data_IF_104066628030
#
_entry.id   IF_104066628030
#
_cell.length_a   1.000
_cell.length_b   1.000
_cell.length_c   1.000
_cell.angle_alpha   90.00
_cell.angle_beta   90.00
_cell.angle_gamma   90.00
#
_symmetry.space_group_name_H-M   'P 1'
#
loop_
_entity.id
_entity.type
_entity.pdbx_description
1 polymer ?
#
# COMPACT_ATOMS: atom_id res chain seq x y z
N UNK A 1 -6.65 12.45 -6.51
CA UNK A 1 -5.87 11.27 -6.08
C UNK A 1 -5.55 10.46 -7.28
N UNK A 2 -4.34 9.97 -7.26
CA UNK A 2 -4.22 9.11 -8.51
C UNK A 2 -4.33 7.71 -7.61
N UNK A 3 -4.74 7.07 -8.54
CA UNK A 3 -4.94 4.75 -8.79
C UNK A 3 -3.84 4.96 -8.74
N UNK A 4 -3.61 3.89 -7.74
CA UNK A 4 -2.34 2.88 -7.60
C UNK A 4 -2.11 1.60 -7.75
N UNK A 5 -4.13 1.32 -7.73
CA UNK A 5 -4.18 -0.26 -7.69
C UNK A 5 -5.68 -0.76 -7.16
N UNK A 6 -6.28 -2.05 -7.03
CA UNK A 6 -7.34 -1.94 -6.81
C UNK A 6 -7.49 -3.83 -6.50
N UNK A 7 -7.77 -3.76 -5.67
CA UNK A 7 -8.26 -5.68 -5.41
C UNK A 7 -9.38 -5.78 -4.45
N UNK A 8 -9.90 -6.61 -4.48
CA UNK A 8 -11.58 -7.42 -4.29
C UNK A 8 -12.09 -6.75 -3.01
N UNK A 9 -12.76 -5.96 -3.69
CA UNK A 9 -13.61 -4.36 -2.91
C UNK A 9 -12.88 -3.52 -2.55
N UNK A 10 -11.82 -3.02 -2.75
CA UNK A 10 -10.80 -2.07 -2.32
C UNK A 10 -10.28 -1.44 -3.94
N UNK A 11 -9.81 -0.31 -3.68
CA UNK A 11 -9.28 0.73 -4.22
C UNK A 11 -8.02 1.34 -3.45
N UNK A 12 -6.72 1.55 -4.04
CA UNK A 12 -6.16 2.09 -3.84
C UNK A 12 -5.55 3.25 -4.57
N UNK A 13 -5.35 4.61 -3.71
CA UNK A 13 -4.77 5.91 -4.12
C UNK A 13 -3.68 6.24 -3.61
N UNK A 14 -2.96 6.88 -4.11
CA UNK A 14 -1.77 7.75 -3.91
C UNK A 14 -2.34 9.35 -3.68
N UNK A 15 -2.19 9.74 -2.06
CA UNK A 15 -2.43 10.87 -1.66
C UNK A 15 -1.35 11.90 -1.44
N UNK A 16 -0.90 12.52 -2.38
CA UNK A 16 -0.05 14.27 -2.49
C UNK A 16 -0.38 14.89 -1.41
N UNK A 17 0.60 15.17 -0.75
CA UNK A 17 -0.01 16.11 0.38
C UNK A 17 0.48 17.64 -0.36
N UNK A 18 -0.33 18.59 -0.53
CA UNK A 18 0.40 20.03 -0.27
C UNK A 18 1.38 20.64 0.30
N UNK A 19 2.38 20.72 -0.60
CA UNK A 19 3.28 22.13 0.73
C UNK A 19 3.09 23.37 0.65
N UNK A 20 2.60 22.94 1.99
CA UNK A 20 2.49 24.13 3.08
C UNK A 20 4.04 24.08 3.74
N UNK A 21 4.58 24.86 2.98
CA UNK A 21 6.20 25.50 3.62
C UNK A 21 7.41 23.82 3.91
N UNK A 22 6.27 22.59 3.82
CA UNK A 22 7.66 21.32 4.25
C UNK A 22 6.86 20.32 3.10
N UNK A 23 8.01 19.90 2.38
CA UNK A 23 7.58 18.41 1.36
C UNK A 23 7.29 17.77 2.49
N UNK A 24 6.28 17.10 2.72
CA UNK A 24 5.57 15.65 3.26
C UNK A 24 5.57 14.17 2.21
N UNK A 25 5.45 13.46 2.98
CA UNK A 25 6.08 12.47 2.38
C UNK A 25 4.63 11.98 2.08
N UNK A 26 4.38 11.89 0.56
CA UNK A 26 3.17 11.19 0.06
C UNK A 26 2.21 10.03 1.17
N UNK A 27 1.05 9.88 0.60
CA UNK A 27 0.76 8.80 1.38
C UNK A 27 -0.45 8.14 0.66
N UNK A 28 -0.32 5.90 0.66
CA UNK A 28 -1.02 5.41 -0.01
C UNK A 28 -2.68 5.45 0.79
N UNK A 29 -3.54 5.61 -0.12
CA UNK A 29 -4.87 5.44 0.93
C UNK A 29 -5.82 4.32 0.28
N UNK A 30 -6.23 3.06 1.18
CA UNK A 30 -7.20 1.89 0.60
C UNK A 30 -8.44 2.27 1.63
N UNK A 31 -9.53 2.09 0.34
CA UNK A 31 -10.74 2.34 0.45
C UNK A 31 -11.61 1.36 0.05
N UNK A 32 -13.06 1.31 0.38
CA UNK A 32 -13.60 0.48 0.14
C UNK A 32 -14.15 0.73 -1.23
N UNK A 33 -14.21 -0.26 -2.25
CA UNK A 33 -15.08 -0.07 -3.56
C UNK A 33 -16.82 0.60 -3.48
N UNK A 34 -16.90 1.23 -3.89
CA UNK A 34 -18.00 2.02 -3.75
C UNK A 34 -19.21 1.48 -4.71
N UNK A 35 -18.34 0.01 -5.74
CA UNK A 35 -19.61 -0.60 -6.49
C UNK A 35 -19.02 -1.95 -5.95
N UNK A 36 -18.93 -2.43 -4.84
CA UNK A 36 -19.28 -3.57 -4.38
C UNK A 36 -19.93 -3.60 -4.00
N UNK A 37 -21.47 -4.90 -4.13
CA UNK A 37 -22.40 -5.18 -4.00
C UNK A 37 -22.70 -5.29 -2.14
N UNK A 38 -23.85 -4.65 -1.70
CA UNK A 38 -24.09 -4.26 -0.54
C UNK A 38 -23.67 -5.48 0.41
N UNK A 39 -24.23 -7.03 0.20
CA UNK A 39 -24.33 -8.36 0.50
C UNK A 39 -22.65 -7.81 1.45
N UNK A 40 -21.55 -7.71 0.56
CA UNK A 40 -20.30 -7.44 0.92
C UNK A 40 -19.94 -6.45 1.23
N UNK A 41 -20.13 -5.44 1.50
CA UNK A 41 -19.72 -4.27 1.78
C UNK A 41 -19.17 -4.39 3.29
N UNK A 42 -20.51 -5.11 3.78
CA UNK A 42 -20.00 -5.30 6.04
C UNK A 42 -18.60 -5.52 6.09
N UNK A 43 -18.40 -7.11 4.88
CA UNK A 43 -17.34 -7.90 5.55
C UNK A 43 -16.16 -7.17 4.53
N UNK A 44 -16.38 -6.49 3.60
CA UNK A 44 -14.99 -5.83 3.67
C UNK A 44 -14.66 -4.54 4.26
N UNK A 45 -15.49 -3.67 4.88
CA UNK A 45 -15.26 -3.16 6.37
C UNK A 45 -14.66 -3.54 7.19
N UNK A 46 -14.91 -4.47 8.03
CA UNK A 46 -14.72 -5.34 9.13
C UNK A 46 -13.26 -6.20 8.63
N UNK A 47 -12.95 -6.38 7.05
CA UNK A 47 -11.81 -6.63 6.69
C UNK A 47 -10.63 -5.41 6.70
N UNK A 48 -10.65 -4.11 6.40
CA UNK A 48 -10.24 -3.15 6.70
C UNK A 48 -10.09 -2.82 7.88
N UNK A 49 -11.11 -2.48 8.68
CA UNK A 49 -10.89 -2.10 10.00
C UNK A 49 -10.21 -3.41 10.90
N UNK A 50 -10.30 -4.32 10.38
CA UNK A 50 -8.79 -5.32 11.26
C UNK A 50 -7.50 -5.18 10.78
N UNK A 51 -7.37 -4.96 9.37
CA UNK A 51 -6.40 -4.71 8.75
C UNK A 51 -5.69 -3.52 9.40
N UNK A 52 -6.45 -2.32 9.74
CA UNK A 52 -6.53 -1.11 10.61
C UNK A 52 -5.70 -1.09 11.62
N UNK A 53 -6.30 -2.28 12.69
CA UNK A 53 -6.07 -2.83 14.05
C UNK A 53 -4.58 -3.21 14.00
N UNK A 54 -4.47 -4.00 12.89
CA UNK A 54 -3.00 -4.86 12.97
C UNK A 54 -1.39 -4.04 12.67
N UNK A 55 -2.42 -3.13 11.36
CA UNK A 55 -1.21 -2.12 10.98
C UNK A 55 -0.72 -0.96 11.94
N UNK A 56 -1.82 -0.55 12.69
CA UNK A 56 -1.40 0.23 13.59
C UNK A 56 -0.60 -0.37 14.81
N UNK A 57 -0.55 -1.50 15.14
CA UNK A 57 0.69 -1.92 16.20
C UNK A 57 1.38 -2.10 15.44
N UNK A 58 1.81 -2.17 14.44
CA UNK A 58 3.65 -2.66 13.62
C UNK A 58 4.30 -1.43 13.16
N UNK A 59 5.57 -1.41 14.06
CA UNK A 59 6.39 -0.55 13.75
C UNK A 59 8.02 -1.25 13.47
N UNK A 60 8.32 -1.20 12.17
CA UNK A 60 9.40 -1.67 11.84
C UNK A 60 9.13 -1.31 10.56
N UNK A 61 11.14 -1.21 10.08
CA UNK A 61 11.90 -0.99 8.92
C UNK A 61 11.02 -1.23 7.89
N UNK A 62 10.81 -2.43 7.61
CA UNK A 62 10.42 -3.22 6.68
C UNK A 62 9.43 -3.75 6.10
N UNK A 63 8.28 -3.15 6.71
CA UNK A 63 6.76 -3.18 6.81
C UNK A 63 5.75 -2.09 6.45
N UNK A 64 5.09 -1.51 6.13
CA UNK A 64 4.51 -0.02 5.64
C UNK A 64 3.72 0.50 6.44
N UNK A 65 4.19 1.64 6.65
CA UNK A 65 3.96 1.83 8.30
C UNK A 65 2.41 2.47 8.24
N UNK A 66 1.42 2.51 9.94
CA UNK A 66 0.33 2.89 9.83
C UNK A 66 0.43 4.39 9.83
N UNK A 67 -1.05 5.38 9.43
CA UNK A 67 -1.18 6.32 9.57
C UNK A 67 -2.27 6.75 10.00
N UNK A 68 -3.68 6.35 9.03
CA UNK A 68 -4.50 6.76 10.36
C UNK A 68 -5.75 5.43 9.73
N UNK A 69 -6.91 5.79 10.36
CA UNK A 69 -8.18 5.29 9.65
C UNK A 69 -8.88 5.76 10.13
N UNK A 70 -10.11 6.25 9.35
CA UNK A 70 -10.70 7.72 9.05
C UNK A 70 -12.10 7.22 8.31
N UNK A 71 -13.26 8.02 8.13
CA UNK A 71 -14.11 7.79 7.10
C UNK A 71 -14.01 9.36 5.72
N UNK A 72 -13.66 8.84 4.92
CA UNK A 72 -13.67 9.56 3.76
C UNK A 72 -15.53 10.63 3.86
N UNK A 73 -14.92 11.87 2.93
CA UNK A 73 -16.66 12.71 2.75
C UNK A 73 -17.54 12.29 2.88
N UNK A 74 -17.77 10.81 2.05
CA UNK A 74 -18.84 9.99 1.73
C UNK A 74 -19.48 9.10 2.32
N UNK A 75 -18.30 8.93 3.48
CA UNK A 75 -19.02 8.29 4.60
C UNK A 75 -18.34 6.86 4.95
N UNK A 76 -17.38 6.32 3.64
CA UNK A 76 -17.11 5.38 3.71
C UNK A 76 -15.78 5.21 4.49
N UNK A 77 -15.17 3.88 4.96
CA UNK A 77 -13.87 4.15 5.38
C UNK A 77 -12.77 4.03 5.11
N UNK A 78 -11.67 4.50 4.88
CA UNK A 78 -10.35 4.68 4.93
C UNK A 78 -9.43 4.38 5.65
N UNK A 79 -8.37 3.65 5.12
CA UNK A 79 -6.83 3.48 5.59
C UNK A 79 -5.94 3.91 4.73
N UNK A 80 -5.22 4.74 5.63
CA UNK A 80 -4.29 6.05 5.18
C UNK A 80 -2.39 4.71 5.56
N UNK A 81 -2.20 4.86 4.79
CA UNK A 81 -0.62 4.07 4.73
C UNK A 81 0.62 4.49 4.50
N UNK A 82 1.86 4.49 4.96
CA UNK A 82 3.15 4.96 4.44
C UNK A 82 2.93 4.35 2.84
N UNK A 83 3.58 5.19 1.81
CA UNK A 83 3.50 5.16 0.89
C UNK A 83 5.00 4.09 0.47
N UNK A 84 5.04 2.81 -0.23
CA UNK A 84 5.72 2.25 0.18
C UNK A 84 6.99 2.03 -1.42
N UNK A 85 6.78 2.97 -2.47
CA UNK A 85 7.20 3.80 -3.48
C UNK A 85 6.62 3.37 -4.75
N UNK A 86 7.34 3.64 -5.42
CA UNK A 86 6.41 3.71 -6.96
C UNK A 86 6.33 2.25 -8.01
N UNK A 87 7.13 1.82 -7.69
CA UNK A 87 7.28 0.38 -8.35
C UNK A 87 7.61 -1.07 -6.97
N UNK A 88 6.72 -2.04 -7.29
CA UNK A 88 6.85 -3.30 -6.81
C UNK A 88 8.09 -4.07 -7.19
N UNK A 89 8.52 -4.82 -6.50
CA UNK A 89 9.56 -5.69 -6.51
C UNK A 89 9.30 -6.41 -8.34
N UNK A 90 8.15 -7.06 -8.30
CA UNK A 90 7.29 -7.62 -9.07
C UNK A 90 7.64 -6.57 -10.71
N UNK A 91 7.32 -5.35 -10.50
CA UNK A 91 7.53 -4.48 -11.64
C UNK A 91 8.46 -4.58 -12.07
N UNK A 92 9.70 -4.24 -11.24
CA UNK A 92 10.94 -4.24 -11.60
C UNK A 92 11.64 -5.87 -12.22
N UNK A 93 11.27 -6.95 -11.74
CA UNK A 93 11.38 -8.43 -12.13
C UNK A 93 10.89 -8.15 -13.96
N UNK A 94 9.78 -7.38 -13.71
CA UNK A 94 8.91 -7.90 -15.20
C UNK A 94 9.35 -6.42 -16.40
N UNK A 95 9.82 -5.50 -15.66
CA UNK A 95 10.61 -4.50 -16.64
C UNK A 95 11.75 -5.25 -17.10
N UNK A 96 12.79 -5.29 -16.46
CA UNK A 96 14.03 -6.51 -16.50
C UNK A 96 14.42 -7.52 -17.59
N UNK A 97 13.13 -8.16 -17.25
CA UNK A 97 12.72 -9.44 -18.06
C UNK A 97 12.40 -9.20 -19.53
N UNK A 98 11.30 -7.53 -19.69
CA UNK A 98 10.76 -7.13 -21.17
C UNK A 98 12.20 -6.94 -21.32
N UNK A 99 13.14 -6.06 -20.82
CA UNK A 99 14.43 -5.61 -21.51
C UNK A 99 15.64 -6.61 -21.93
N UNK A 100 15.19 -7.85 -21.81
CA UNK A 100 15.85 -9.18 -21.68
C UNK A 100 17.20 -9.02 -20.83
N UNK A 101 17.07 -8.42 -19.92
CA UNK A 101 18.75 -8.57 -19.19
C UNK A 101 18.96 -9.50 -18.34
N UNK A 102 19.83 -10.00 -17.91
CA UNK A 102 20.06 -11.19 -16.89
C UNK A 102 19.42 -10.75 -16.01
N UNK A 103 19.52 -11.93 -14.92
CA UNK A 103 19.17 -12.03 -13.27
C UNK A 103 19.28 -10.96 -12.78
N UNK A 104 19.02 -10.14 -11.57
CA UNK A 104 19.38 -8.99 -10.74
C UNK A 104 20.96 -9.87 -10.08
N UNK A 105 22.06 -8.77 -10.15
CA UNK A 105 23.12 -9.57 -9.76
C UNK A 105 22.73 -10.11 -7.47
N UNK A 106 23.67 -11.26 -7.72
CA UNK A 106 23.45 -11.88 -6.47
C UNK A 106 22.82 -11.29 -5.18
N UNK A 107 23.95 -10.32 -4.67
CA UNK A 107 24.41 -9.52 -4.24
C UNK A 107 22.91 -8.78 -3.84
N UNK A 108 22.42 -8.42 -4.73
CA UNK A 108 20.98 -7.43 -4.69
C UNK A 108 20.04 -8.17 -3.91
N UNK A 109 19.68 -9.67 -4.56
CA UNK A 109 19.00 -10.69 -4.12
C UNK A 109 19.17 -10.90 -2.82
N UNK A 110 20.56 -11.16 -2.24
CA UNK A 110 20.29 -11.31 -0.80
C UNK A 110 20.11 -10.39 -0.25
N UNK A 111 20.09 -9.07 -0.42
CA UNK A 111 19.91 -7.93 -0.11
C UNK A 111 18.56 -7.50 0.20
N UNK A 112 17.33 -8.06 -0.54
CA UNK A 112 16.16 -7.95 -0.62
C UNK A 112 15.59 -9.19 0.35
N UNK A 113 16.52 -10.45 -0.26
CA UNK A 113 15.62 -11.51 0.77
C UNK A 113 16.10 -11.43 2.36
N UNK A 114 17.38 -10.44 3.06
CA UNK A 114 17.39 -10.16 4.23
C UNK A 114 16.33 -9.44 4.83
N UNK A 115 16.27 -8.24 3.80
CA UNK A 115 15.35 -7.13 4.41
C UNK A 115 13.89 -7.95 4.18
N UNK A 116 13.10 -8.70 3.42
CA UNK A 116 12.09 -9.70 3.64
C UNK A 116 12.11 -10.26 4.88
N UNK A 117 13.31 -11.33 5.14
CA UNK A 117 13.26 -11.82 6.33
C UNK A 117 13.41 -10.85 7.50
N UNK A 118 13.69 -9.83 7.31
CA UNK A 118 13.47 -8.74 8.88
C UNK A 118 12.35 -8.10 9.21
N UNK A 119 11.52 -8.50 8.40
CA UNK A 119 9.93 -7.73 8.11
C UNK A 119 8.75 -8.73 8.33
N UNK A 120 9.66 -10.07 8.51
CA UNK A 120 8.45 -11.56 8.07
C UNK A 120 8.21 -12.10 9.52
#
# INVERSE_FOLDING_TARGET
>A
MQKLGFGTGVNVYLMKRSPRGLSHSPWAVKKINPRCNDDYQSVYQKRLTDEAKILKSLNHPNIIGYRAFTKASDGSLCLAMEYGGEKSLNDLIEERNRDSRDPFPAAIILKVALNMARGL
#
